data_IF_766996083194
#
_entry.id   IF_766996083194
#
_cell.length_a   1.000
_cell.length_b   1.000
_cell.length_c   1.000
_cell.angle_alpha   90.00
_cell.angle_beta   90.00
_cell.angle_gamma   90.00
#
_symmetry.space_group_name_H-M   'P 1'
#
loop_
_entity.id
_entity.type
_entity.pdbx_description
1 polymer ?
#
# COMPACT_ATOMS: atom_id res chain seq x y z
N UNK A 1 -18.24 -68.79 -13.00
CA UNK A 1 -19.29 -67.66 -12.39
C UNK A 1 -18.86 -66.60 -11.85
N UNK A 2 -18.03 -65.40 -12.52
CA UNK A 2 -17.61 -64.32 -11.67
C UNK A 2 -18.49 -62.93 -11.64
N UNK A 3 -18.83 -62.58 -11.15
CA UNK A 3 -19.92 -61.63 -11.18
C UNK A 3 -19.14 -60.50 -10.54
N UNK A 4 -18.14 -59.51 -12.03
CA UNK A 4 -17.73 -58.44 -12.10
C UNK A 4 -18.83 -57.36 -11.85
N UNK A 5 -18.96 -56.67 -10.33
CA UNK A 5 -19.94 -55.64 -10.38
C UNK A 5 -18.96 -54.53 -10.33
N UNK A 6 -19.28 -53.96 -11.58
CA UNK A 6 -18.77 -52.59 -12.08
C UNK A 6 -19.25 -51.66 -10.97
N UNK A 7 -18.38 -50.92 -9.62
CA UNK A 7 -18.55 -49.92 -9.26
C UNK A 7 -18.77 -49.03 -10.09
N UNK A 8 -19.95 -48.35 -10.00
CA UNK A 8 -20.18 -46.77 -10.27
C UNK A 8 -19.99 -45.97 -10.06
N UNK A 9 -18.87 -45.20 -9.79
CA UNK A 9 -18.40 -44.39 -9.46
C UNK A 9 -19.32 -42.70 -9.55
N UNK A 10 -19.88 -42.29 -8.56
CA UNK A 10 -20.91 -41.35 -8.89
C UNK A 10 -20.29 -40.11 -8.93
N UNK A 11 -20.48 -39.44 -9.77
CA UNK A 11 -20.03 -37.65 -9.91
C UNK A 11 -19.58 -37.42 -8.36
N UNK A 12 -20.62 -37.69 -7.37
CA UNK A 12 -20.67 -37.16 -6.02
C UNK A 12 -19.37 -37.71 -5.43
N UNK A 13 -19.23 -38.96 -5.09
CA UNK A 13 -18.05 -39.56 -5.19
C UNK A 13 -16.86 -39.14 -5.41
N UNK A 14 -16.46 -38.42 -6.70
CA UNK A 14 -15.08 -38.17 -7.74
C UNK A 14 -14.64 -36.51 -6.74
N UNK A 15 -16.18 -35.87 -6.49
CA UNK A 15 -16.04 -34.29 -6.46
C UNK A 15 -15.63 -34.66 -4.63
N UNK A 16 -16.03 -35.34 -3.79
CA UNK A 16 -15.60 -35.98 -2.14
C UNK A 16 -13.90 -36.19 -2.30
N UNK A 17 -13.54 -36.91 -3.18
CA UNK A 17 -12.21 -37.50 -3.16
C UNK A 17 -11.58 -36.34 -3.61
N UNK A 18 -11.57 -35.85 -4.75
CA UNK A 18 -10.85 -34.60 -5.33
C UNK A 18 -10.76 -33.53 -4.14
N UNK A 19 -11.63 -33.39 -3.56
CA UNK A 19 -11.42 -32.10 -2.58
C UNK A 19 -10.65 -32.07 -1.66
N UNK A 20 -10.66 -34.06 -1.27
CA UNK A 20 -9.47 -34.04 0.26
C UNK A 20 -7.97 -33.99 -0.52
N UNK A 21 -7.86 -34.09 -1.29
CA UNK A 21 -6.82 -34.15 -2.21
C UNK A 21 -6.37 -32.78 -2.61
N UNK A 22 -7.09 -31.79 -3.03
CA UNK A 22 -6.63 -30.50 -3.56
C UNK A 22 -6.83 -29.73 -2.16
N UNK A 23 -7.47 -29.95 -1.08
CA UNK A 23 -7.27 -29.18 0.16
C UNK A 23 -5.97 -29.19 0.44
N UNK A 24 -5.06 -30.28 0.17
CA UNK A 24 -3.82 -30.56 1.20
C UNK A 24 -2.64 -29.61 0.29
N UNK A 25 -2.91 -29.26 -0.90
CA UNK A 25 -1.71 -29.22 -2.24
C UNK A 25 -2.16 -27.73 -2.24
N UNK A 26 -2.91 -26.98 -2.18
CA UNK A 26 -2.79 -25.54 -2.58
C UNK A 26 -3.26 -25.21 -1.32
N UNK A 27 -3.40 -25.08 -0.20
CA UNK A 27 -3.32 -25.03 0.83
C UNK A 27 -1.88 -24.21 1.44
N UNK A 28 -0.45 -25.28 1.10
CA UNK A 28 0.23 -24.79 1.77
C UNK A 28 0.76 -23.61 0.90
N UNK A 29 1.01 -23.06 -0.27
CA UNK A 29 1.21 -21.95 -0.53
C UNK A 29 0.44 -20.18 -0.23
N UNK A 30 -0.75 -20.68 0.04
CA UNK A 30 -1.25 -19.58 0.71
C UNK A 30 -1.22 -19.50 2.41
N UNK A 31 -0.44 -20.25 2.92
CA UNK A 31 0.00 -20.49 4.57
C UNK A 31 1.30 -19.06 4.58
N UNK A 32 1.39 -19.55 3.65
CA UNK A 32 3.05 -18.82 3.14
C UNK A 32 2.64 -16.94 2.97
N UNK A 33 1.20 -16.67 2.35
CA UNK A 33 1.15 -15.20 2.09
C UNK A 33 0.62 -14.73 3.10
N UNK A 34 -0.17 -15.68 4.00
CA UNK A 34 -0.77 -15.05 5.65
C UNK A 34 -0.02 -14.41 6.13
N UNK A 35 1.15 -14.45 6.50
CA UNK A 35 2.14 -14.40 7.32
C UNK A 35 2.40 -12.97 7.14
N UNK A 36 2.67 -12.08 6.20
CA UNK A 36 2.21 -10.89 5.23
C UNK A 36 1.27 -10.07 6.19
N UNK A 37 -0.13 -10.15 6.55
CA UNK A 37 -0.92 -9.85 7.27
C UNK A 37 -1.14 -10.11 8.65
N UNK A 38 -0.01 -10.69 9.82
CA UNK A 38 0.09 -10.81 10.90
C UNK A 38 0.66 -9.91 11.74
N UNK A 39 0.08 -8.43 12.03
CA UNK A 39 0.40 -7.37 12.68
C UNK A 39 -0.57 -6.62 12.67
N UNK A 40 -1.46 -6.44 13.44
CA UNK A 40 -1.96 -4.93 13.91
C UNK A 40 -1.39 -3.73 14.36
N UNK A 41 -0.07 -3.82 14.67
CA UNK A 41 1.18 -3.50 14.75
C UNK A 41 1.83 -2.55 13.75
N UNK A 42 1.85 -3.27 12.39
CA UNK A 42 3.09 -3.35 11.50
C UNK A 42 2.26 -1.22 11.18
N UNK A 43 3.54 -0.44 10.69
CA UNK A 43 3.40 0.71 10.11
C UNK A 43 3.28 0.25 8.81
N UNK A 44 2.60 0.44 7.94
CA UNK A 44 2.40 0.86 6.60
C UNK A 44 2.84 2.30 5.97
N UNK A 45 4.07 2.33 5.41
CA UNK A 45 5.16 3.55 5.34
C UNK A 45 4.32 3.81 3.69
N UNK A 46 4.06 5.06 4.02
CA UNK A 46 3.41 6.04 2.60
C UNK A 46 4.27 6.36 2.01
N UNK A 47 4.66 6.66 0.38
CA UNK A 47 4.87 7.53 -0.19
C UNK A 47 3.94 8.70 -0.46
N UNK A 48 4.39 9.92 -0.92
CA UNK A 48 3.45 10.79 -1.49
C UNK A 48 3.99 11.25 -2.96
N UNK A 49 3.67 11.49 -4.13
CA UNK A 49 4.18 12.04 -5.19
C UNK A 49 3.03 12.64 -6.16
N UNK A 50 3.49 14.11 -5.49
CA UNK A 50 3.16 14.88 -6.34
C UNK A 50 2.61 16.05 -4.91
N UNK A 51 3.28 16.86 -4.57
CA UNK A 51 2.84 17.52 -3.13
C UNK A 51 1.88 18.91 -3.66
N UNK A 52 1.06 18.92 -4.45
CA UNK A 52 0.45 20.05 -4.71
C UNK A 52 -0.70 20.05 -3.56
N UNK A 53 -1.79 20.71 -3.90
CA UNK A 53 -3.09 20.98 -2.91
C UNK A 53 -3.81 19.25 -2.75
N UNK A 54 -3.92 18.57 -3.93
CA UNK A 54 -4.60 17.66 -3.93
C UNK A 54 -4.00 16.56 -3.61
N UNK A 55 -2.49 16.49 -3.41
CA UNK A 55 -1.61 16.04 -2.39
C UNK A 55 -1.43 16.02 -1.13
N UNK A 56 -1.06 17.00 -0.96
CA UNK A 56 -1.50 17.32 0.91
C UNK A 56 -2.64 16.84 1.45
N UNK A 57 -4.23 17.03 0.63
CA UNK A 57 -5.37 16.44 1.22
C UNK A 57 -5.22 14.89 1.09
N UNK A 58 -4.69 14.43 0.08
CA UNK A 58 -4.87 12.88 0.07
C UNK A 58 -3.88 12.41 1.29
N UNK A 59 -2.80 13.17 1.45
CA UNK A 59 -1.81 12.77 2.58
C UNK A 59 -2.59 12.90 3.89
N UNK A 60 -3.14 14.01 3.82
CA UNK A 60 -3.89 14.05 5.69
C UNK A 60 -4.83 13.45 5.34
N UNK A 61 -5.92 12.93 4.84
CA UNK A 61 -6.82 11.96 4.72
C UNK A 61 -6.58 10.68 5.24
N UNK A 62 -5.10 9.91 4.65
CA UNK A 62 -4.27 9.16 4.95
C UNK A 62 -4.12 9.06 6.13
N UNK A 63 -3.31 10.19 6.41
CA UNK A 63 -2.81 9.88 8.10
C UNK A 63 -3.61 10.10 9.20
N UNK A 64 -4.77 10.56 8.77
CA UNK A 64 -6.15 10.58 9.53
C UNK A 64 -7.09 9.35 9.49
N UNK A 65 -6.52 8.39 8.83
CA UNK A 65 -7.18 6.64 8.48
C UNK A 65 -7.09 6.04 10.49
N UNK A 66 -7.85 5.10 10.15
CA UNK A 66 -7.87 4.22 11.44
C UNK A 66 -6.50 3.14 11.24
N UNK A 67 -5.81 2.99 10.39
CA UNK A 67 -4.57 2.41 9.85
C UNK A 67 -3.33 3.12 10.85
N UNK A 68 -2.68 1.88 10.76
CA UNK A 68 -0.79 2.55 11.12
C UNK A 68 -0.48 2.97 10.44
N UNK A 69 -0.63 4.08 10.02
CA UNK A 69 0.33 4.83 8.73
C UNK A 69 1.11 5.91 9.03
N UNK A 70 1.96 5.92 8.79
CA UNK A 70 3.49 6.97 8.61
C UNK A 70 4.08 7.57 7.06
N UNK A 71 3.78 8.50 6.83
CA UNK A 71 4.30 9.69 5.49
C UNK A 71 5.75 9.55 5.67
N UNK A 72 6.64 8.34 4.52
CA UNK A 72 7.79 8.54 5.09
C UNK A 72 8.87 8.61 4.07
N UNK A 73 8.28 9.18 3.01
CA UNK A 73 8.96 9.83 1.68
C UNK A 73 7.85 10.67 0.95
N UNK A 74 8.29 11.77 0.42
CA UNK A 74 7.66 12.98 -0.86
C UNK A 74 8.30 13.01 -2.01
N UNK A 75 7.67 13.59 -3.10
CA UNK A 75 8.45 13.62 -4.13
C UNK A 75 7.56 14.66 -4.96
N UNK A 76 8.14 15.93 -5.73
CA UNK A 76 7.46 16.80 -5.98
C UNK A 76 8.41 17.67 -7.29
N UNK A 77 8.07 17.97 -8.89
CA UNK A 77 8.97 18.29 -9.30
C UNK A 77 9.47 19.49 -8.74
N UNK A 78 8.37 20.43 -7.96
CA UNK A 78 8.90 21.51 -7.57
C UNK A 78 9.07 21.70 -6.23
N UNK A 79 9.98 22.73 -5.79
CA UNK A 79 10.53 22.23 -4.10
C UNK A 79 9.66 22.91 -3.71
N UNK A 80 9.12 23.98 -3.47
CA UNK A 80 8.11 25.10 -3.13
C UNK A 80 6.66 24.36 -2.98
N UNK A 81 6.19 23.20 -3.84
CA UNK A 81 5.33 22.21 -3.33
C UNK A 81 5.41 21.32 -2.44
N UNK A 82 6.78 21.29 -2.33
CA UNK A 82 6.79 19.83 -1.25
C UNK A 82 6.88 20.65 -0.27
N UNK A 83 7.81 21.88 0.03
CA UNK A 83 7.81 22.42 1.10
C UNK A 83 6.91 22.89 1.81
N UNK A 84 5.71 23.49 0.78
CA UNK A 84 4.32 24.02 1.30
C UNK A 84 3.58 22.42 1.79
N UNK A 85 3.78 21.80 1.09
CA UNK A 85 3.00 20.47 1.27
C UNK A 85 3.17 19.81 3.03
N UNK A 86 4.85 20.27 2.90
CA UNK A 86 5.59 19.21 4.21
C UNK A 86 4.87 20.25 5.61
N UNK A 87 4.83 21.43 5.34
CA UNK A 87 4.29 22.59 6.46
C UNK A 87 3.08 22.51 6.29
N UNK A 88 1.94 22.19 5.49
CA UNK A 88 1.09 21.65 5.76
C UNK A 88 0.60 20.64 6.44
N UNK A 89 1.36 19.74 6.40
CA UNK A 89 1.27 18.19 7.54
C UNK A 89 1.84 18.33 8.58
N UNK A 90 3.04 19.81 8.79
CA UNK A 90 3.25 19.29 10.03
C UNK A 90 2.99 20.60 11.13
N UNK A 91 2.23 21.45 10.52
CA UNK A 91 2.03 22.72 11.34
C UNK A 91 0.97 22.52 11.93
N UNK A 92 1.24 22.90 13.66
CA UNK A 92 -0.20 22.29 14.64
C UNK A 92 -0.31 23.68 15.03
N UNK A 93 -0.92 24.59 14.75
CA UNK A 93 -1.60 25.51 15.45
C UNK A 93 -1.91 25.75 16.77
N UNK A 94 -2.47 24.26 16.94
CA UNK A 94 -3.98 24.16 18.24
C UNK A 94 -5.23 24.52 17.27
N UNK A 95 -5.67 24.69 16.23
CA UNK A 95 -7.19 25.08 16.03
C UNK A 95 -7.84 23.74 15.78
N UNK A 96 -7.29 22.57 15.40
CA UNK A 96 -7.34 21.30 14.95
C UNK A 96 -6.65 20.17 15.79
N UNK A 97 -8.12 19.87 16.38
CA UNK A 97 -7.08 18.41 17.24
C UNK A 97 -6.41 17.28 16.27
N UNK A 98 -7.01 17.21 15.54
CA UNK A 98 -6.51 15.56 14.27
C UNK A 98 -4.93 16.27 13.53
N UNK A 99 -4.48 17.44 13.62
CA UNK A 99 -3.55 17.79 13.13
C UNK A 99 -2.52 17.54 13.93
N UNK A 100 -2.36 17.09 14.77
CA UNK A 100 -1.13 16.80 16.08
C UNK A 100 -1.38 15.31 15.91
N UNK A 101 -2.47 14.69 15.70
CA UNK A 101 -1.99 13.33 15.13
C UNK A 101 -1.41 12.66 13.52
N UNK A 102 -1.56 14.21 12.39
CA UNK A 102 -1.36 13.68 11.32
C UNK A 102 0.26 14.08 11.74
N UNK A 103 0.47 14.89 12.38
CA UNK A 103 2.40 15.55 12.49
C UNK A 103 3.01 14.11 13.16
N UNK A 104 2.68 13.43 14.13
CA UNK A 104 2.90 12.19 15.07
C UNK A 104 3.46 11.02 13.77
N UNK A 105 2.17 10.85 12.56
CA UNK A 105 2.67 10.26 11.36
C UNK A 105 3.68 10.82 10.28
N UNK A 106 3.74 12.42 10.16
CA UNK A 106 4.90 12.14 9.54
C UNK A 106 6.28 11.88 9.59
N UNK A 107 7.15 11.52 9.12
CA UNK A 107 8.49 10.72 9.22
C UNK A 107 8.88 10.92 8.06
N UNK A 108 9.25 12.10 7.50
CA UNK A 108 9.70 12.80 6.46
C UNK A 108 10.91 13.56 6.32
N UNK A 109 12.29 13.22 7.01
CA UNK A 109 13.27 14.04 7.24
C UNK A 109 13.80 14.28 5.71
N UNK A 110 14.73 15.34 5.79
CA UNK A 110 14.97 15.69 4.51
C UNK A 110 15.91 15.07 2.88
N UNK A 111 16.62 13.90 3.77
CA UNK A 111 16.90 13.21 2.19
C UNK A 111 15.87 12.19 1.88
N UNK A 112 14.59 12.35 2.20
CA UNK A 112 13.55 11.68 1.96
C UNK A 112 12.55 12.70 1.39
N UNK A 113 13.43 13.66 1.07
CA UNK A 113 12.73 15.03 0.47
C UNK A 113 12.71 15.13 -1.20
N UNK A 114 12.20 14.52 -2.43
CA UNK A 114 13.00 14.16 -3.34
C UNK A 114 12.45 15.32 -4.52
N UNK A 115 12.96 16.30 -5.17
CA UNK A 115 12.65 17.08 -6.12
C UNK A 115 12.85 17.10 -7.31
N UNK A 116 12.16 17.03 -8.63
CA UNK A 116 12.75 17.33 -9.60
C UNK A 116 11.40 15.93 -10.35
N UNK A 117 12.04 15.60 -11.15
CA UNK A 117 10.65 14.88 -12.48
C UNK A 117 11.28 13.34 -12.56
N UNK A 118 12.24 13.12 -11.53
CA UNK A 118 12.98 11.87 -11.84
C UNK A 118 12.83 11.40 -9.71
N UNK A 119 12.50 12.18 -8.99
CA UNK A 119 11.95 11.99 -7.61
C UNK A 119 11.44 10.97 -7.47
N UNK A 120 10.39 10.76 -7.87
CA UNK A 120 9.53 9.40 -7.68
C UNK A 120 9.96 8.14 -7.71
N UNK A 121 11.05 8.04 -8.97
CA UNK A 121 11.79 6.79 -8.61
C UNK A 121 12.77 6.34 -6.84
N UNK A 122 13.16 7.47 -6.05
CA UNK A 122 13.60 7.68 -5.14
C UNK A 122 12.68 7.22 -3.74
N UNK A 123 11.20 7.74 -4.38
CA UNK A 123 10.67 7.97 -3.01
C UNK A 123 9.51 6.37 -3.13
N UNK A 124 9.89 6.19 -4.09
CA UNK A 124 8.62 4.61 -4.23
C UNK A 124 9.40 3.70 -3.93
N UNK A 125 10.17 3.41 -3.73
CA UNK A 125 11.20 1.88 -2.83
C UNK A 125 11.40 2.04 -1.70
N UNK A 126 10.75 3.29 -0.92
CA UNK A 126 11.04 3.31 0.80
C UNK A 126 9.43 3.32 1.41
N UNK A 127 8.44 2.91 0.47
CA UNK A 127 7.16 2.63 1.22
C UNK A 127 6.47 0.93 0.79
N UNK A 128 5.42 1.25 1.11
CA UNK A 128 4.79 -0.16 0.96
C UNK A 128 3.34 0.12 0.49
N UNK A 129 2.67 1.81 0.28
CA UNK A 129 1.70 2.68 -0.26
C UNK A 129 1.98 3.80 -0.88
N UNK A 130 2.13 4.00 -2.19
CA UNK A 130 2.16 5.14 -3.23
C UNK A 130 0.50 6.13 -3.04
N UNK A 131 1.08 7.30 -2.93
CA UNK A 131 -0.17 8.01 -2.98
C UNK A 131 0.41 9.04 -4.20
N UNK A 132 -0.31 8.78 -5.89
CA UNK A 132 -0.15 9.36 -6.69
C UNK A 132 -1.03 10.43 -7.39
N UNK A 133 -0.59 12.23 -7.10
CA UNK A 133 -1.60 12.83 -7.04
C UNK A 133 -1.00 14.15 -8.10
N UNK A 134 -0.10 13.45 -9.46
CA UNK A 134 0.78 14.22 -10.20
C UNK A 134 -0.68 14.20 -11.40
N UNK A 135 -0.23 15.38 -12.14
CA UNK A 135 -1.17 15.39 -13.31
C UNK A 135 -1.77 14.02 -14.30
N UNK A 136 -2.18 13.59 -15.11
CA UNK A 136 -2.58 13.08 -15.47
C UNK A 136 -1.53 12.09 -16.62
N UNK A 137 -0.48 13.12 -17.07
CA UNK A 137 0.22 12.86 -18.15
C UNK A 137 1.36 12.18 -17.14
N UNK A 138 1.73 12.40 -16.14
CA UNK A 138 2.73 11.86 -15.58
C UNK A 138 2.55 10.36 -14.57
N UNK A 139 1.06 10.16 -14.45
CA UNK A 139 0.70 8.83 -13.54
C UNK A 139 1.28 7.59 -14.59
N UNK A 140 0.76 7.59 -16.14
CA UNK A 140 1.53 6.16 -16.47
C UNK A 140 3.02 5.85 -15.74
N UNK A 141 3.94 6.73 -15.62
CA UNK A 141 5.20 6.29 -15.51
C UNK A 141 5.61 6.10 -14.18
N UNK A 142 4.72 6.85 -13.01
CA UNK A 142 4.93 6.29 -11.70
C UNK A 142 4.11 5.71 -11.60
N UNK A 143 2.93 5.00 -11.72
CA UNK A 143 2.62 4.00 -11.81
C UNK A 143 3.26 2.86 -12.13
N UNK A 144 3.90 2.71 -13.62
CA UNK A 144 4.87 1.54 -14.10
C UNK A 144 5.64 1.18 -12.60
N UNK A 145 6.68 2.68 -12.21
CA UNK A 145 7.28 2.39 -11.17
C UNK A 145 7.43 1.94 -9.73
N UNK A 146 5.69 1.79 -9.42
CA UNK A 146 5.02 1.35 -8.37
C UNK A 146 4.49 0.21 -8.45
N UNK A 147 4.68 -0.66 -9.27
CA UNK A 147 4.32 -1.91 -9.29
C UNK A 147 5.38 -3.02 -10.07
N UNK A 148 6.70 -2.39 -9.78
CA UNK A 148 8.00 -3.20 -10.12
C UNK A 148 8.32 -3.88 -9.01
#
# INVERSE_FOLDING_TARGET
MNNDASKNNSRRDFVKQTSLLAGGLIAAPFFSRANYFSGADDVIKVALIGCGGRGTGAAMQALLSKQNVKLVAMADAFRDNLDSCYQSLTTDDGSDPSMAEVKKRVDVPEERKFTGFDGYMKAIPLADVVILTTPPGFRPIHFEEAIK
#
